data_IF_134587536724
#
_entry.id   IF_134587536724
#
_cell.length_a   1.000
_cell.length_b   1.000
_cell.length_c   1.000
_cell.angle_alpha   90.00
_cell.angle_beta   90.00
_cell.angle_gamma   90.00
#
_symmetry.space_group_name_H-M   'P 1'
#
loop_
_entity.id
_entity.type
_entity.pdbx_description
1 polymer ?
#
# COMPACT_ATOMS: atom_id res chain seq x y z
N UNK A 1 -33.75 -21.52 56.23
CA UNK A 1 -32.77 -21.82 54.76
C UNK A 1 -32.54 -20.46 54.38
N UNK A 2 -30.92 -20.45 54.06
CA UNK A 2 -30.81 -20.22 52.67
C UNK A 2 -29.01 -19.58 53.22
N UNK A 3 -28.14 -20.11 52.66
CA UNK A 3 -26.32 -20.55 53.27
C UNK A 3 -25.57 -19.99 52.10
N UNK A 4 -25.06 -19.15 52.48
CA UNK A 4 -23.42 -18.59 51.94
C UNK A 4 -22.99 -18.45 50.59
N UNK A 5 -22.28 -17.37 50.10
CA UNK A 5 -20.70 -17.54 49.89
C UNK A 5 -20.64 -16.21 49.21
N UNK A 6 -19.42 -15.72 49.18
CA UNK A 6 -18.92 -14.42 48.93
C UNK A 6 -18.77 -14.11 47.09
N UNK A 7 -18.90 -13.08 46.50
CA UNK A 7 -18.91 -13.15 45.35
C UNK A 7 -17.82 -12.65 45.08
N UNK A 8 -17.05 -13.67 43.41
CA UNK A 8 -15.76 -13.60 42.62
C UNK A 8 -15.93 -12.62 41.84
N UNK A 9 -14.39 -12.18 41.63
CA UNK A 9 -14.47 -11.53 40.31
C UNK A 9 -14.40 -11.42 39.07
N UNK A 10 -15.24 -11.83 38.06
CA UNK A 10 -14.95 -12.58 36.25
C UNK A 10 -16.06 -12.01 35.45
N UNK A 11 -16.97 -11.48 35.30
CA UNK A 11 -17.69 -10.98 34.55
C UNK A 11 -17.71 -9.43 33.70
N UNK A 12 -16.70 -8.63 33.71
CA UNK A 12 -16.88 -7.39 33.56
C UNK A 12 -16.05 -7.76 31.51
N UNK A 13 -15.04 -9.15 31.26
CA UNK A 13 -14.16 -8.75 30.70
C UNK A 13 -15.33 -9.24 29.32
N UNK A 14 -16.41 -10.06 29.31
CA UNK A 14 -17.41 -10.95 28.29
C UNK A 14 -18.56 -9.92 28.00
N UNK A 15 -17.86 -8.54 27.69
CA UNK A 15 -18.99 -7.52 27.01
C UNK A 15 -18.66 -6.63 26.09
N UNK A 16 -17.96 -7.27 25.06
CA UNK A 16 -17.59 -6.30 23.87
C UNK A 16 -17.38 -7.74 22.90
N UNK A 17 -17.58 -9.12 23.17
CA UNK A 17 -17.39 -10.15 21.76
C UNK A 17 -18.64 -10.41 21.30
N UNK A 18 -19.84 -9.48 21.62
CA UNK A 18 -21.07 -9.84 21.46
C UNK A 18 -21.90 -8.83 20.32
N UNK A 19 -21.53 -8.35 19.58
CA UNK A 19 -21.29 -7.58 17.86
C UNK A 19 -21.47 -8.41 17.52
N UNK A 20 -22.78 -9.30 17.31
CA UNK A 20 -23.26 -10.06 16.25
C UNK A 20 -23.20 -9.52 14.93
N UNK A 21 -22.44 -9.31 13.77
CA UNK A 21 -22.59 -9.43 12.92
C UNK A 21 -23.57 -9.75 12.05
N UNK A 22 -24.69 -9.02 12.02
CA UNK A 22 -25.66 -9.21 11.04
C UNK A 22 -25.04 -9.02 9.58
N UNK A 23 -25.33 -9.92 8.79
CA UNK A 23 -25.07 -9.56 7.63
C UNK A 23 -25.71 -8.56 6.41
N UNK A 24 -25.76 -7.27 6.66
CA UNK A 24 -26.09 -6.67 6.43
C UNK A 24 -24.99 -5.60 6.16
N UNK A 25 -23.91 -5.42 5.59
CA UNK A 25 -23.17 -4.30 5.14
C UNK A 25 -23.79 -4.02 4.02
N UNK A 26 -24.05 -2.62 3.65
CA UNK A 26 -24.46 -2.51 2.19
C UNK A 26 -23.56 -3.16 0.99
N UNK A 27 -23.87 -4.10 0.12
CA UNK A 27 -22.84 -5.10 -0.53
C UNK A 27 -22.86 -3.98 -1.49
N UNK A 28 -21.60 -3.69 -1.56
CA UNK A 28 -20.44 -3.18 -2.40
C UNK A 28 -20.34 -4.26 -3.45
N UNK A 29 -20.57 -3.97 -4.41
CA UNK A 29 -20.47 -5.37 -5.74
C UNK A 29 -18.62 -5.04 -5.62
N UNK A 30 -17.94 -5.53 -4.77
CA UNK A 30 -16.20 -5.60 -5.03
C UNK A 30 -16.28 -6.85 -6.23
N UNK A 31 -16.11 -7.13 -7.04
CA UNK A 31 -15.82 -8.19 -8.05
C UNK A 31 -14.35 -8.25 -7.92
N UNK A 32 -13.87 -9.53 -7.96
CA UNK A 32 -12.43 -9.77 -7.75
C UNK A 32 -11.74 -9.20 -8.49
N UNK A 33 -11.86 -9.26 -10.43
CA UNK A 33 -11.02 -8.84 -10.59
C UNK A 33 -10.77 -7.37 -10.61
N UNK A 34 -11.70 -6.50 -9.69
CA UNK A 34 -11.24 -4.80 -9.26
C UNK A 34 -10.49 -4.70 -8.09
N UNK A 35 -10.57 -6.03 -7.24
CA UNK A 35 -9.49 -6.29 -6.43
C UNK A 35 -7.53 -7.02 -6.89
N UNK A 36 -7.85 -7.71 -7.74
CA UNK A 36 -7.05 -7.57 -8.67
C UNK A 36 -6.20 -6.90 -8.82
N UNK A 37 -6.91 -5.78 -9.58
CA UNK A 37 -6.28 -4.75 -10.57
C UNK A 37 -5.82 -3.76 -9.37
N UNK A 38 -6.04 -3.23 -8.31
CA UNK A 38 -5.45 -2.54 -7.51
C UNK A 38 -4.55 -3.60 -6.14
N UNK A 39 -4.36 -4.54 -6.36
CA UNK A 39 -3.51 -5.52 -6.13
C UNK A 39 -2.35 -5.42 -6.78
N UNK A 40 -2.19 -5.87 -8.35
CA UNK A 40 -1.49 -5.53 -9.23
C UNK A 40 -0.40 -4.24 -9.31
N UNK A 41 -1.75 -3.31 -9.45
CA UNK A 41 -1.43 -1.71 -9.48
C UNK A 41 -0.59 -1.06 -8.35
N UNK A 42 -0.63 -1.59 -7.19
CA UNK A 42 0.18 -0.88 -6.47
C UNK A 42 1.44 -1.66 -6.10
N UNK A 43 1.70 -2.62 -6.52
CA UNK A 43 2.96 -3.75 -6.64
C UNK A 43 3.62 -3.26 -7.95
N UNK A 44 3.04 -2.83 -9.02
CA UNK A 44 4.05 -2.27 -10.53
C UNK A 44 4.97 -1.24 -9.74
N UNK A 45 3.76 -0.15 -9.27
CA UNK A 45 3.94 1.21 -9.13
C UNK A 45 5.77 1.07 -8.53
N UNK A 46 6.22 1.35 -7.42
CA UNK A 46 7.79 2.17 -7.09
C UNK A 46 8.60 1.11 -7.11
N UNK A 47 8.30 -0.62 -7.51
CA UNK A 47 8.92 -1.64 -7.59
C UNK A 47 9.51 -2.33 -9.10
N UNK A 48 8.66 -1.73 -10.00
CA UNK A 48 9.46 -1.90 -11.45
C UNK A 48 10.40 -0.90 -11.71
N UNK A 49 10.23 0.36 -11.45
CA UNK A 49 11.04 1.46 -11.64
C UNK A 49 12.88 0.88 -11.20
N UNK A 50 13.04 -0.52 -10.57
CA UNK A 50 14.16 -0.63 -10.38
C UNK A 50 14.44 -1.55 -10.99
N UNK A 51 13.66 -2.90 -11.85
CA UNK A 51 13.65 -3.81 -12.10
C UNK A 51 14.59 -3.58 -13.40
N UNK A 52 14.68 -2.59 -14.39
CA UNK A 52 15.82 -2.62 -15.49
C UNK A 52 16.91 -2.64 -14.78
N UNK A 53 17.48 -1.83 -13.79
CA UNK A 53 18.36 -1.63 -13.61
C UNK A 53 18.84 -3.05 -13.01
N UNK A 54 18.03 -3.46 -11.90
CA UNK A 54 18.82 -4.67 -11.28
C UNK A 54 18.77 -5.92 -12.52
N UNK A 55 18.00 -5.95 -13.28
CA UNK A 55 18.53 -6.78 -14.54
C UNK A 55 19.92 -6.90 -15.11
N UNK A 56 20.18 -5.24 -15.16
CA UNK A 56 21.37 -5.02 -16.06
C UNK A 56 22.91 -5.53 -15.59
N UNK A 57 22.26 -5.51 -14.05
CA UNK A 57 23.36 -6.18 -12.98
C UNK A 57 23.57 -7.91 -12.95
N UNK A 58 22.31 -8.45 -12.62
CA UNK A 58 22.31 -9.87 -12.43
C UNK A 58 22.12 -10.52 -13.70
N UNK A 59 22.41 -9.64 -14.90
CA UNK A 59 21.88 -10.16 -16.27
C UNK A 59 20.25 -11.08 -16.78
N UNK A 60 20.34 -11.53 -17.74
CA UNK A 60 18.98 -12.15 -18.48
C UNK A 60 18.69 -13.29 -17.39
N UNK A 61 19.85 -14.32 -17.16
CA UNK A 61 19.02 -16.00 -17.12
C UNK A 61 19.00 -15.63 -15.36
N UNK A 62 20.17 -15.23 -14.75
CA UNK A 62 20.17 -15.35 -12.89
C UNK A 62 18.76 -14.58 -12.47
N UNK A 63 18.66 -13.06 -13.12
CA UNK A 63 17.49 -11.88 -12.86
C UNK A 63 16.38 -12.55 -13.33
N UNK A 64 15.89 -13.47 -14.51
CA UNK A 64 14.57 -14.02 -14.94
C UNK A 64 14.18 -15.48 -13.41
N UNK A 65 15.43 -16.27 -13.39
CA UNK A 65 15.36 -17.32 -12.40
C UNK A 65 14.92 -16.66 -10.97
N UNK A 66 15.50 -15.47 -10.64
CA UNK A 66 14.95 -14.89 -9.23
C UNK A 66 14.08 -14.15 -9.39
N UNK A 67 13.35 -13.80 -10.48
CA UNK A 67 11.80 -13.10 -10.90
C UNK A 67 10.64 -13.58 -10.74
N UNK A 68 11.19 -15.75 -11.21
CA UNK A 68 10.29 -16.58 -11.23
C UNK A 68 10.54 -17.11 -9.75
N UNK A 69 11.19 -17.15 -9.39
CA UNK A 69 11.25 -17.66 -7.83
C UNK A 69 10.72 -16.76 -6.86
N UNK A 70 10.62 -15.47 -6.96
CA UNK A 70 9.96 -14.32 -5.80
C UNK A 70 8.75 -14.29 -5.88
N UNK A 71 8.40 -14.46 -7.49
CA UNK A 71 6.86 -14.43 -8.23
C UNK A 71 5.99 -15.83 -7.67
N UNK A 72 6.36 -16.98 -7.50
CA UNK A 72 6.15 -18.12 -7.00
C UNK A 72 6.19 -18.30 -5.40
N UNK A 73 7.28 -17.91 -4.57
CA UNK A 73 7.08 -17.16 -3.20
C UNK A 73 5.91 -16.32 -2.94
N UNK A 74 6.20 -14.69 -3.74
CA UNK A 74 4.80 -13.98 -3.28
C UNK A 74 3.98 -15.29 -3.68
N UNK A 75 2.96 -15.34 -4.41
CA UNK A 75 1.70 -16.79 -4.52
C UNK A 75 1.22 -17.87 -3.12
N UNK A 76 2.80 -17.79 -3.05
CA UNK A 76 2.50 -18.82 -1.58
C UNK A 76 2.82 -18.34 -0.41
N UNK A 77 2.96 -16.73 -0.33
CA UNK A 77 2.57 -15.85 0.90
C UNK A 77 1.28 -15.41 1.37
N UNK A 78 0.92 -14.83 -0.71
CA UNK A 78 -0.84 -14.72 -0.84
C UNK A 78 -1.73 -15.86 -0.04
N UNK A 79 -1.64 -16.76 -0.88
CA UNK A 79 -2.25 -18.21 -0.46
C UNK A 79 -2.56 -18.68 0.89
N UNK A 80 -1.06 -18.18 1.80
CA UNK A 80 -0.52 -18.23 3.44
C UNK A 80 -1.98 -17.33 3.92
N UNK A 81 -1.84 -16.49 3.54
CA UNK A 81 -2.46 -14.88 4.21
C UNK A 81 -4.10 -15.19 4.14
N UNK A 82 -4.50 -15.41 2.68
CA UNK A 82 -5.72 -16.38 2.41
C UNK A 82 -6.46 -17.25 3.52
N UNK A 83 -5.91 -17.86 3.88
CA UNK A 83 -6.23 -18.98 4.42
C UNK A 83 -6.01 -19.11 6.12
N UNK A 84 -4.68 -18.19 6.69
CA UNK A 84 -5.32 -17.27 7.81
C UNK A 84 -5.90 -16.28 8.13
N UNK A 85 -6.62 -15.55 7.54
CA UNK A 85 -7.31 -14.90 7.38
C UNK A 85 -8.85 -15.49 8.13
N UNK A 86 -9.57 -16.63 7.49
CA UNK A 86 -10.14 -17.71 8.28
C UNK A 86 -10.03 -18.66 8.89
N UNK A 87 -8.53 -18.53 9.28
CA UNK A 87 -8.58 -20.15 10.26
C UNK A 87 -8.86 -20.16 11.85
N UNK A 88 -10.24 -19.31 11.99
CA UNK A 88 -10.97 -20.01 13.14
C UNK A 88 -12.55 -19.43 12.01
N UNK A 89 -13.47 -20.66 12.30
CA UNK A 89 -14.59 -20.75 11.85
C UNK A 89 -15.46 -19.23 12.56
N UNK A 90 -15.75 -18.45 12.23
CA UNK A 90 -16.46 -16.99 12.88
C UNK A 90 -16.13 -15.71 12.91
N UNK A 91 -14.45 -15.46 13.25
CA UNK A 91 -13.61 -14.73 13.51
C UNK A 91 -12.78 -14.10 11.85
N UNK A 92 -13.26 -13.27 11.57
CA UNK A 92 -12.28 -12.46 10.42
C UNK A 92 -11.18 -11.89 10.58
N UNK A 93 -10.50 -12.09 10.31
CA UNK A 93 -8.86 -11.45 10.88
C UNK A 93 -8.60 -10.36 9.86
N UNK A 94 -9.37 -9.01 9.79
CA UNK A 94 -8.77 -8.09 8.60
C UNK A 94 -7.56 -7.50 8.85
N UNK A 95 -6.52 -7.32 9.96
CA UNK A 95 -5.39 -6.86 10.35
C UNK A 95 -4.52 -7.86 10.68
N UNK A 96 -3.24 -7.31 10.16
CA UNK A 96 -1.90 -7.95 10.33
C UNK A 96 -1.61 -8.40 12.03
N UNK A 97 -2.24 -6.99 12.85
CA UNK A 97 -1.87 -7.11 14.33
C UNK A 97 -2.58 -7.57 15.12
N UNK A 98 -3.99 -8.10 14.60
CA UNK A 98 -4.88 -8.85 14.99
C UNK A 98 -4.61 -10.66 14.90
N UNK A 99 -4.13 -11.03 13.89
CA UNK A 99 -3.54 -12.06 13.19
C UNK A 99 -2.30 -12.26 13.88
N UNK A 100 -1.24 -11.19 14.30
CA UNK A 100 -0.32 -11.46 15.04
C UNK A 100 -0.11 -12.00 16.66
N UNK A 101 -1.51 -11.13 17.72
CA UNK A 101 -1.82 -11.18 18.39
C UNK A 101 -2.34 -12.99 18.37
N UNK A 102 -3.34 -13.27 17.82
CA UNK A 102 -3.72 -15.09 17.54
C UNK A 102 -2.35 -15.76 17.73
N UNK A 103 -1.78 -15.24 16.49
CA UNK A 103 -0.25 -16.48 16.07
C UNK A 103 0.61 -16.29 17.36
N UNK A 104 1.06 -15.62 18.05
CA UNK A 104 2.72 -15.14 18.76
C UNK A 104 2.05 -14.48 20.04
N UNK A 105 0.81 -14.72 20.46
CA UNK A 105 -0.12 -14.41 21.62
C UNK A 105 -0.30 -12.52 21.96
N UNK A 106 -0.89 -12.60 23.33
CA UNK A 106 -1.60 -10.95 23.27
C UNK A 106 -0.50 -9.88 22.66
N UNK A 107 0.72 -9.93 23.71
CA UNK A 107 2.13 -9.01 24.02
C UNK A 107 3.28 -9.30 22.91
N UNK A 108 3.44 -10.39 22.77
CA UNK A 108 4.43 -11.04 21.41
C UNK A 108 4.43 -10.18 19.95
N UNK A 109 2.95 -11.03 19.34
CA UNK A 109 2.24 -10.87 18.55
C UNK A 109 1.93 -9.17 17.42
N UNK A 110 1.78 -8.15 18.81
CA UNK A 110 1.72 -6.90 17.96
C UNK A 110 3.33 -6.23 18.26
N UNK A 111 4.12 -6.83 18.92
CA UNK A 111 5.51 -6.19 19.17
C UNK A 111 6.33 -6.78 17.86
N UNK A 112 6.15 -8.08 17.12
CA UNK A 112 6.89 -8.29 16.07
C UNK A 112 6.08 -8.03 14.40
N UNK A 113 5.09 -7.79 14.78
CA UNK A 113 3.97 -7.15 12.96
C UNK A 113 4.18 -5.98 13.38
N UNK A 114 4.13 -4.69 14.09
CA UNK A 114 3.69 -3.48 14.28
C UNK A 114 5.11 -2.99 13.80
N UNK A 115 6.60 -3.31 14.15
CA UNK A 115 8.06 -2.71 13.59
C UNK A 115 8.02 -3.24 12.30
N UNK A 116 7.18 -4.13 11.73
CA UNK A 116 7.76 -4.79 10.07
C UNK A 116 6.66 -4.07 9.37
N UNK A 117 5.96 -3.73 9.87
CA UNK A 117 4.88 -2.89 9.11
C UNK A 117 5.10 -1.55 9.03
N UNK A 118 5.80 -0.77 9.97
CA UNK A 118 6.55 0.62 9.79
C UNK A 118 7.62 0.76 9.26
N UNK A 119 8.30 -0.67 9.06
CA UNK A 119 9.62 -0.16 8.64
C UNK A 119 9.33 -0.24 7.08
N UNK A 120 8.16 -1.39 6.61
CA UNK A 120 8.43 -0.97 5.07
C UNK A 120 7.27 -0.05 4.75
N UNK A 121 6.65 0.95 5.69
CA UNK A 121 5.68 1.84 5.42
C UNK A 121 6.49 3.22 4.91
N UNK A 122 7.32 3.82 6.55
CA UNK A 122 8.51 4.54 6.42
C UNK A 122 9.21 4.29 5.11
N UNK A 123 9.76 3.11 4.63
CA UNK A 123 10.56 3.42 3.51
C UNK A 123 10.19 3.34 2.49
N UNK A 124 9.16 2.42 2.31
CA UNK A 124 7.88 3.04 0.91
C UNK A 124 7.99 4.58 0.87
N UNK A 125 7.16 4.97 1.79
CA UNK A 125 6.79 6.62 1.67
C UNK A 125 8.46 7.31 1.52
N UNK A 126 9.30 6.97 2.24
CA UNK A 126 10.91 7.38 1.77
C UNK A 126 11.16 7.33 0.32
N UNK A 127 10.93 6.23 -0.20
CA UNK A 127 11.63 5.87 -1.84
C UNK A 127 10.81 6.68 -2.94
N UNK A 128 8.73 7.28 -2.58
CA UNK A 128 8.45 7.53 -3.00
C UNK A 128 8.30 9.06 -3.04
N UNK A 129 8.73 9.81 -2.62
CA UNK A 129 9.08 10.97 -1.88
C UNK A 129 10.32 11.28 -2.80
N UNK A 130 11.31 11.04 -2.88
CA UNK A 130 12.10 11.11 -3.51
C UNK A 130 11.73 10.71 -5.25
N UNK A 131 11.57 9.74 -5.25
CA UNK A 131 11.25 9.36 -6.62
C UNK A 131 10.58 10.45 -7.20
N UNK A 132 9.40 10.87 -6.86
CA UNK A 132 8.19 11.83 -6.93
C UNK A 132 8.95 13.47 -7.15
N UNK A 133 9.88 13.96 -6.52
CA UNK A 133 10.53 15.09 -6.21
C UNK A 133 11.62 15.48 -7.58
N UNK A 134 12.17 14.18 -7.74
CA UNK A 134 13.49 13.69 -9.11
C UNK A 134 12.83 13.66 -10.21
N UNK A 135 10.74 13.50 -10.75
CA UNK A 135 10.23 13.64 -11.94
C UNK A 135 10.11 14.77 -11.79
N UNK A 136 9.59 15.36 -10.73
CA UNK A 136 8.95 16.81 -10.94
C UNK A 136 9.99 17.88 -10.92
N UNK A 137 11.53 17.72 -10.79
CA UNK A 137 12.84 18.38 -11.34
C UNK A 137 12.70 18.00 -12.67
N UNK A 138 12.85 17.16 -13.52
CA UNK A 138 13.23 16.75 -14.73
C UNK A 138 12.05 17.50 -15.31
N UNK A 139 10.56 17.17 -15.52
CA UNK A 139 9.28 17.54 -15.92
C UNK A 139 9.87 19.33 -15.75
N UNK A 140 10.24 20.16 -14.86
CA UNK A 140 10.27 21.54 -14.85
C UNK A 140 11.59 21.75 -15.73
N UNK A 141 12.49 21.20 -15.85
CA UNK A 141 13.56 21.44 -16.57
C UNK A 141 13.45 21.26 -17.95
N UNK A 142 12.57 19.99 -18.51
CA UNK A 142 12.11 20.13 -20.00
C UNK A 142 10.87 21.59 -20.00
N UNK A 143 10.57 21.46 -19.17
CA UNK A 143 9.27 22.41 -19.14
C UNK A 143 10.05 23.84 -19.71
N UNK A 144 10.71 24.13 -19.16
CA UNK A 144 11.73 25.43 -18.88
C UNK A 144 12.89 25.22 -18.71
N UNK A 145 13.58 25.58 -19.83
CA UNK A 145 14.65 25.00 -20.24
C UNK A 145 15.63 26.74 -19.69
N UNK A 146 15.24 28.00 -19.41
CA UNK A 146 15.73 28.87 -19.23
C UNK A 146 15.61 29.06 -17.50
N UNK A 147 14.74 28.16 -16.96
CA UNK A 147 14.85 28.29 -15.52
C UNK A 147 16.08 28.22 -14.39
N UNK A 148 16.19 29.07 -13.59
CA UNK A 148 17.34 28.64 -12.55
C UNK A 148 17.60 27.38 -11.82
N UNK A 149 18.24 26.61 -11.88
CA UNK A 149 18.70 25.45 -11.37
C UNK A 149 18.70 25.56 -9.76
N UNK A 150 16.68 24.91 -9.41
CA UNK A 150 17.07 25.11 -8.17
C UNK A 150 17.12 23.27 -7.66
N UNK A 151 17.64 23.07 -5.93
CA UNK A 151 18.26 22.29 -5.70
C UNK A 151 16.96 21.23 -5.24
N UNK A 152 17.41 19.77 -5.73
CA UNK A 152 16.68 18.89 -5.53
C UNK A 152 15.83 18.62 -4.34
N UNK A 153 16.54 18.84 -3.05
CA UNK A 153 15.57 18.92 -1.69
C UNK A 153 14.73 19.63 -1.83
N UNK A 154 14.66 20.81 -2.36
CA UNK A 154 13.21 21.66 -2.47
C UNK A 154 12.15 21.23 -3.40
N UNK A 155 12.59 20.30 -4.32
CA UNK A 155 11.38 19.32 -4.86
C UNK A 155 11.06 18.68 -4.54
N UNK A 156 11.33 17.74 -3.83
CA UNK A 156 11.43 16.92 -2.32
C UNK A 156 10.87 17.21 -1.56
N UNK A 157 10.75 18.29 -0.94
CA UNK A 157 9.74 19.30 0.09
C UNK A 157 8.98 19.54 -0.20
N UNK A 158 9.02 20.39 -1.77
CA UNK A 158 7.44 20.66 -1.94
C UNK A 158 6.65 19.93 -2.41
N UNK A 159 7.04 18.36 -3.22
CA UNK A 159 6.57 16.66 -3.52
C UNK A 159 5.48 16.42 -1.83
N UNK A 160 6.48 16.34 -0.96
CA UNK A 160 5.96 16.27 0.33
C UNK A 160 5.16 17.19 1.16
N UNK A 161 5.10 18.64 0.75
CA UNK A 161 3.76 19.55 1.21
C UNK A 161 2.33 18.87 0.25
N UNK A 162 2.74 19.21 -0.71
CA UNK A 162 1.20 18.48 -1.29
C UNK A 162 0.57 16.96 -1.08
N UNK A 163 1.74 15.86 -0.58
CA UNK A 163 1.20 14.81 0.03
C UNK A 163 0.44 14.88 1.29
N UNK A 164 1.31 15.78 1.88
CA UNK A 164 0.74 16.49 3.30
C UNK A 164 -0.70 16.59 3.39
N UNK A 165 -0.69 17.72 2.39
CA UNK A 165 -1.93 18.15 2.54
C UNK A 165 -2.82 17.26 1.90
N UNK A 166 -2.99 16.30 1.01
CA UNK A 166 -3.76 15.48 0.52
C UNK A 166 -3.96 14.48 1.93
N UNK A 167 -3.28 14.14 2.48
CA UNK A 167 -3.38 13.51 3.63
C UNK A 167 -4.47 13.45 4.76
N UNK A 168 -4.19 14.67 4.57
CA UNK A 168 -5.42 15.70 5.34
C UNK A 168 -6.75 15.40 5.08
N UNK A 169 -7.36 14.88 3.14
CA UNK A 169 -8.57 14.69 3.16
C UNK A 169 -8.82 13.36 3.64
N UNK A 170 -10.52 13.55 4.64
CA UNK A 170 -11.03 12.11 4.85
C UNK A 170 -11.81 11.85 4.08
N UNK A 171 -11.77 11.83 2.93
CA UNK A 171 -13.07 11.22 2.25
C UNK A 171 -12.32 10.79 1.08
N UNK A 172 -12.49 9.61 0.17
CA UNK A 172 -12.36 8.77 -0.85
C UNK A 172 -12.69 9.42 -2.04
N UNK A 173 -13.70 10.19 -1.86
CA UNK A 173 -14.37 11.10 -2.91
C UNK A 173 -13.75 12.29 -3.31
N UNK A 174 -12.40 12.93 -2.78
CA UNK A 174 -11.99 13.77 -3.14
C UNK A 174 -11.04 13.46 -3.45
N UNK A 175 -10.48 11.72 -3.26
CA UNK A 175 -8.99 11.66 -4.19
C UNK A 175 -9.16 10.82 -5.12
N UNK A 176 -10.86 10.54 -5.27
CA UNK A 176 -11.24 10.21 -6.93
C UNK A 176 -11.00 11.42 -8.01
N UNK A 177 -11.10 12.34 -7.47
CA UNK A 177 -10.71 13.82 -7.92
C UNK A 177 -9.21 13.98 -8.38
N UNK A 178 -8.27 13.73 -8.00
CA UNK A 178 -6.90 13.70 -8.05
C UNK A 178 -6.75 12.82 -8.80
N UNK A 179 -7.48 11.21 -8.62
CA UNK A 179 -7.22 10.09 -10.09
C UNK A 179 -7.78 10.28 -11.24
N UNK A 180 -8.73 11.16 -10.99
CA UNK A 180 -9.59 11.73 -12.70
C UNK A 180 -8.74 12.60 -13.05
N UNK A 181 -8.07 13.69 -13.14
CA UNK A 181 -7.40 15.19 -13.12
C UNK A 181 -5.64 14.11 -13.83
N UNK A 182 -5.33 12.62 -12.72
CA UNK A 182 -4.30 12.30 -13.50
C UNK A 182 -4.53 11.29 -14.51
N UNK A 183 -5.65 10.66 -14.74
CA UNK A 183 -6.53 9.86 -15.88
C UNK A 183 -6.36 11.14 -16.97
N UNK A 184 -7.32 11.93 -16.75
CA UNK A 184 -7.38 13.26 -17.94
C UNK A 184 -5.50 13.36 -18.46
N UNK A 185 -4.81 13.55 -17.90
CA UNK A 185 -3.43 14.41 -17.72
C UNK A 185 -2.92 13.31 -18.40
N UNK A 186 -3.01 12.00 -18.69
CA UNK A 186 -2.16 10.83 -18.63
C UNK A 186 -2.71 10.66 -20.41
N UNK A 187 -4.43 10.38 -20.42
CA UNK A 187 -5.00 10.76 -21.95
C UNK A 187 -4.63 12.07 -22.75
N UNK A 188 -4.58 12.70 -22.27
CA UNK A 188 -4.12 14.10 -23.31
C UNK A 188 -2.69 14.04 -23.40
N UNK A 189 -1.86 13.45 -23.09
CA UNK A 189 -0.33 13.01 -23.10
C UNK A 189 -0.59 11.83 -24.15
N UNK A 190 -1.25 11.05 -24.31
CA UNK A 190 -1.49 10.10 -25.70
C UNK A 190 -1.80 10.98 -27.00
N UNK A 191 -2.34 12.01 -27.00
CA UNK A 191 -3.21 12.82 -28.13
C UNK A 191 -2.46 13.03 -29.05
N UNK A 192 -1.87 12.66 -30.55
CA UNK A 192 -1.18 13.33 -31.33
C UNK A 192 -1.42 14.58 -32.04
N UNK A 193 -1.37 15.54 -31.90
CA UNK A 193 0.35 15.82 -33.02
C UNK A 193 1.30 16.77 -32.20
N UNK A 194 3.05 15.78 -33.57
CA UNK A 194 4.08 17.31 -33.42
C UNK A 194 4.73 16.64 -31.71
N UNK A 195 5.68 15.80 -32.49
CA UNK A 195 7.26 16.24 -32.26
C UNK A 195 7.94 16.51 -31.28
N UNK A 196 7.82 15.83 -30.04
CA UNK A 196 9.12 15.04 -29.25
C UNK A 196 9.14 13.98 -28.90
N UNK A 197 10.22 13.53 -28.44
CA UNK A 197 10.32 11.95 -27.97
C UNK A 197 10.57 12.52 -26.49
N UNK A 198 8.92 11.89 -26.11
CA UNK A 198 9.66 12.30 -24.24
C UNK A 198 9.15 10.73 -23.49
N UNK A 199 10.03 9.89 -24.47
CA UNK A 199 9.71 8.38 -23.29
C UNK A 199 10.44 9.37 -22.14
N UNK A 200 9.79 9.31 -21.24
CA UNK A 200 10.22 9.36 -20.05
C UNK A 200 10.26 8.10 -18.99
N UNK A 201 11.67 7.86 -19.06
CA UNK A 201 11.92 6.88 -17.68
C UNK A 201 12.36 7.60 -16.72
N UNK A 202 11.09 8.33 -15.86
CA UNK A 202 10.87 7.86 -14.30
C UNK A 202 11.68 6.56 -14.13
#
# INVERSE_FOLDING_TARGET
MVSSSPVSPSKETDRKSGEKWTAEDPSRPAKWWYSTFHTVTAMIGAGVLSLPYAMAYLGWGPGTFVLAMTWGLTLNTMWQMVQLHECVPGTRFDRYIDLGRYAFGPKLGPWIVLPQQLIVQVGCNIVYMVTGGKCLKQFVEITCSTCTPVRQSYWILGFGGVHFILSQLPNFNSVAGVSLAAAVMSLWSLSPPYHHNIILPC
#
